data_IF_075991873085
#
_entry.id   IF_075991873085
#
_cell.length_a   1.000
_cell.length_b   1.000
_cell.length_c   1.000
_cell.angle_alpha   90.00
_cell.angle_beta   90.00
_cell.angle_gamma   90.00
#
_symmetry.space_group_name_H-M   'P 1'
#
loop_
_entity.id
_entity.type
_entity.pdbx_description
1 polymer ?
#
# COMPACT_ATOMS: atom_id res chain seq x y z
N UNK A 1 -43.69 59.07 -28.02
CA UNK A 1 -44.46 59.34 -26.67
C UNK A 1 -43.50 58.34 -25.60
N UNK A 2 -43.00 58.10 -24.57
CA UNK A 2 -42.24 58.26 -24.29
C UNK A 2 -42.10 57.03 -22.80
N UNK A 3 -40.97 57.03 -21.65
CA UNK A 3 -39.64 57.63 -22.31
C UNK A 3 -38.99 56.06 -21.14
N UNK A 4 -37.98 55.89 -21.49
CA UNK A 4 -36.42 55.39 -20.75
C UNK A 4 -36.20 55.95 -19.18
N UNK A 5 -35.49 55.85 -18.64
CA UNK A 5 -34.47 56.08 -17.85
C UNK A 5 -33.00 55.07 -17.52
N UNK A 6 -31.20 55.58 -18.01
CA UNK A 6 -30.81 56.91 -17.16
C UNK A 6 -29.86 56.60 -16.68
N UNK A 7 -29.01 56.49 -17.03
CA UNK A 7 -27.38 56.01 -16.30
C UNK A 7 -27.06 57.29 -15.38
N UNK A 8 -26.61 57.18 -14.02
CA UNK A 8 -25.63 58.42 -13.23
C UNK A 8 -24.66 57.76 -13.21
N UNK A 9 -23.33 58.40 -13.32
CA UNK A 9 -22.06 58.73 -13.27
C UNK A 9 -22.09 59.61 -11.45
N UNK A 10 -20.79 59.53 -10.99
CA UNK A 10 -19.88 60.46 -11.50
C UNK A 10 -17.96 59.99 -11.97
N UNK A 11 -17.53 61.25 -12.61
CA UNK A 11 -16.07 61.25 -12.51
C UNK A 11 -15.51 62.19 -10.99
N UNK A 12 -14.59 61.79 -11.01
CA UNK A 12 -12.91 63.17 -11.32
C UNK A 12 -12.16 62.30 -10.37
N UNK A 13 -10.67 62.47 -10.82
CA UNK A 13 -10.30 63.01 -11.26
C UNK A 13 -8.57 62.22 -12.07
N UNK A 14 -7.70 62.28 -12.94
CA UNK A 14 -6.37 63.04 -13.14
C UNK A 14 -5.61 62.94 -12.30
N UNK A 15 -4.00 62.02 -12.35
CA UNK A 15 -2.60 62.60 -11.84
C UNK A 15 -2.06 61.84 -12.86
N UNK A 16 -1.17 62.37 -13.17
CA UNK A 16 0.07 61.83 -14.36
C UNK A 16 1.14 61.04 -13.51
N UNK A 17 1.95 60.13 -14.95
CA UNK A 17 2.86 59.51 -14.32
C UNK A 17 4.13 59.70 -13.82
N UNK A 18 4.72 59.23 -12.68
CA UNK A 18 6.52 59.18 -12.00
C UNK A 18 7.33 57.92 -12.84
N UNK A 19 8.37 58.42 -13.75
CA UNK A 19 9.46 58.56 -13.76
C UNK A 19 9.60 57.12 -13.73
N UNK A 20 10.61 56.54 -14.65
CA UNK A 20 11.25 55.21 -14.64
C UNK A 20 12.74 55.72 -13.84
N UNK A 21 13.11 54.68 -13.04
CA UNK A 21 14.28 54.42 -12.50
C UNK A 21 15.29 52.87 -13.17
N UNK A 22 15.70 53.30 -14.10
CA UNK A 22 17.05 52.41 -13.98
C UNK A 22 17.38 52.11 -13.20
N UNK A 23 17.74 50.70 -12.51
CA UNK A 23 18.31 50.27 -12.13
C UNK A 23 19.92 49.40 -12.75
N UNK A 24 20.38 50.14 -12.54
CA UNK A 24 22.10 49.91 -12.43
C UNK A 24 22.59 48.85 -12.00
N UNK A 25 23.03 47.73 -12.86
CA UNK A 25 23.93 46.71 -12.27
C UNK A 25 25.20 47.24 -11.71
N UNK A 26 25.36 46.89 -10.58
CA UNK A 26 26.90 47.09 -10.06
C UNK A 26 27.27 45.76 -10.05
N UNK A 27 28.16 45.14 -10.75
CA UNK A 27 28.77 43.72 -10.25
C UNK A 27 30.11 44.26 -9.42
N UNK A 28 29.75 43.23 -8.65
CA UNK A 28 30.83 42.97 -7.28
C UNK A 28 31.52 41.83 -7.94
N UNK A 29 32.48 42.11 -8.53
CA UNK A 29 33.86 41.22 -8.42
C UNK A 29 34.53 40.63 -6.88
N UNK A 30 34.94 39.35 -7.22
CA UNK A 30 35.75 38.50 -5.54
C UNK A 30 35.88 37.31 -6.28
N UNK A 31 36.61 36.89 -6.05
CA UNK A 31 38.26 35.91 -6.93
C UNK A 31 38.01 34.76 -7.29
N UNK A 32 38.68 34.81 -8.72
CA UNK A 32 39.13 33.46 -9.78
C UNK A 32 39.97 32.59 -8.40
N UNK A 33 39.05 31.43 -7.72
CA UNK A 33 40.18 30.06 -7.46
C UNK A 33 40.86 29.20 -8.86
N UNK A 34 42.00 29.03 -8.71
CA UNK A 34 42.63 28.57 -9.75
C UNK A 34 42.61 27.42 -9.38
N UNK A 35 42.88 26.54 -10.96
CA UNK A 35 43.05 25.33 -10.73
C UNK A 35 43.99 24.44 -10.06
N UNK A 36 44.03 23.52 -9.45
CA UNK A 36 44.97 23.00 -8.64
C UNK A 36 45.45 21.48 -9.25
N UNK A 37 45.89 21.08 -9.92
CA UNK A 37 47.02 19.77 -10.40
C UNK A 37 46.28 18.63 -10.22
N UNK A 38 46.31 17.78 -11.27
CA UNK A 38 46.20 16.38 -11.26
C UNK A 38 47.78 16.31 -11.12
N UNK A 39 47.15 15.17 -10.03
CA UNK A 39 48.73 14.40 -9.87
C UNK A 39 48.38 12.62 -10.18
N UNK A 40 48.98 12.35 -11.62
CA UNK A 40 49.03 10.69 -11.38
C UNK A 40 50.06 10.82 -10.23
N UNK A 41 49.71 8.90 -10.08
CA UNK A 41 49.86 8.14 -9.54
C UNK A 41 50.04 6.87 -10.17
N UNK A 42 51.10 6.51 -11.25
CA UNK A 42 50.90 5.24 -11.69
C UNK A 42 52.58 4.41 -10.81
N UNK A 43 52.73 3.36 -10.84
CA UNK A 43 53.83 2.64 -10.72
C UNK A 43 53.11 2.29 -9.49
N UNK A 44 54.10 0.71 -8.71
CA UNK A 44 54.71 -0.36 -9.87
C UNK A 44 54.40 -1.90 -8.94
N UNK A 45 54.00 -2.81 -9.96
CA UNK A 45 54.23 -4.32 -9.43
C UNK A 45 54.92 -5.04 -8.16
N UNK A 46 54.25 -6.03 -7.97
CA UNK A 46 55.16 -7.55 -7.65
C UNK A 46 53.73 -8.58 -7.62
N UNK A 47 53.72 -9.26 -8.61
CA UNK A 47 54.34 -10.49 -8.80
C UNK A 47 53.79 -11.55 -7.79
N UNK A 48 52.71 -12.87 -8.24
CA UNK A 48 53.19 -14.08 -8.18
C UNK A 48 52.17 -15.19 -8.77
N UNK A 49 52.42 -16.00 -9.85
CA UNK A 49 51.99 -16.78 -10.18
C UNK A 49 51.32 -17.91 -9.32
N UNK A 50 50.24 -18.87 -9.02
CA UNK A 50 50.15 -20.56 -9.35
C UNK A 50 49.05 -20.78 -10.29
N UNK A 51 49.90 -21.48 -11.22
CA UNK A 51 48.96 -22.43 -12.07
C UNK A 51 48.40 -23.31 -11.62
N UNK A 52 46.98 -23.97 -11.83
CA UNK A 52 46.19 -25.70 -11.52
C UNK A 52 45.77 -25.47 -12.98
N UNK A 53 46.22 -27.22 -13.66
CA UNK A 53 46.28 -27.44 -14.89
C UNK A 53 44.72 -28.86 -14.57
N UNK A 54 44.07 -28.46 -15.79
CA UNK A 54 43.09 -29.53 -15.97
C UNK A 54 43.17 -30.34 -17.09
N UNK A 55 43.66 -31.77 -17.23
CA UNK A 55 43.48 -32.65 -18.64
C UNK A 55 42.35 -32.93 -19.26
N UNK A 56 41.89 -32.34 -20.21
CA UNK A 56 41.26 -33.37 -21.31
C UNK A 56 41.64 -34.83 -21.53
N UNK A 57 40.70 -35.75 -21.58
CA UNK A 57 40.97 -36.80 -22.51
C UNK A 57 39.89 -37.63 -22.81
N UNK A 58 39.70 -38.32 -24.21
CA UNK A 58 38.73 -38.41 -25.63
C UNK A 58 37.68 -39.56 -25.14
N UNK A 59 37.20 -40.18 -25.66
CA UNK A 59 36.90 -40.47 -26.75
C UNK A 59 34.95 -41.16 -26.70
N UNK A 60 34.78 -41.04 -28.22
CA UNK A 60 33.85 -41.65 -29.17
C UNK A 60 33.80 -42.88 -28.95
N UNK A 61 32.49 -43.52 -30.07
CA UNK A 61 31.20 -43.22 -29.56
C UNK A 61 30.44 -44.89 -29.67
N UNK A 62 29.28 -45.49 -29.12
CA UNK A 62 28.27 -46.76 -30.26
C UNK A 62 27.19 -46.81 -29.63
N UNK A 63 26.31 -46.75 -30.37
CA UNK A 63 25.01 -46.81 -30.81
C UNK A 63 24.18 -48.57 -31.52
N UNK A 64 23.13 -49.33 -31.50
CA UNK A 64 21.83 -49.55 -30.87
C UNK A 64 21.43 -50.66 -30.44
N UNK A 65 20.20 -50.75 -30.28
CA UNK A 65 19.00 -52.04 -30.83
C UNK A 65 18.13 -52.12 -29.45
N UNK A 66 17.00 -51.97 -29.12
CA UNK A 66 15.68 -52.65 -29.26
C UNK A 66 15.05 -53.66 -28.79
N UNK A 67 14.13 -53.56 -27.96
CA UNK A 67 12.86 -54.67 -28.24
C UNK A 67 11.83 -54.44 -27.07
N UNK A 68 10.38 -54.50 -27.08
CA UNK A 68 9.49 -54.89 -25.82
C UNK A 68 9.13 -56.12 -25.75
N UNK A 69 7.84 -56.55 -25.30
CA UNK A 69 7.23 -56.41 -23.98
C UNK A 69 7.06 -57.86 -23.42
N UNK A 70 6.54 -57.93 -22.29
CA UNK A 70 5.63 -59.08 -21.61
C UNK A 70 5.75 -59.34 -20.19
N UNK A 71 4.50 -58.68 -19.22
CA UNK A 71 3.61 -59.11 -18.87
C UNK A 71 3.88 -60.42 -17.67
N UNK A 72 3.66 -60.31 -16.29
CA UNK A 72 2.24 -60.59 -15.83
C UNK A 72 2.83 -60.84 -14.29
N UNK A 73 2.23 -61.33 -13.50
CA UNK A 73 1.91 -62.07 -11.59
C UNK A 73 2.72 -61.61 -10.51
N UNK A 74 2.02 -60.93 -9.70
CA UNK A 74 0.89 -61.39 -8.70
C UNK A 74 2.00 -61.65 -7.18
N UNK A 75 1.73 -61.42 -6.31
CA UNK A 75 1.60 -61.87 -4.67
C UNK A 75 3.20 -61.36 -4.02
N UNK A 76 2.54 -60.55 -2.85
CA UNK A 76 3.00 -60.46 -1.82
C UNK A 76 3.93 -61.43 -0.67
N UNK A 77 4.52 -60.57 0.16
CA UNK A 77 4.88 -61.45 1.41
C UNK A 77 4.31 -60.88 2.62
N UNK A 78 3.92 -61.82 3.58
CA UNK A 78 3.45 -61.29 4.65
C UNK A 78 4.90 -60.96 5.59
N UNK A 79 4.51 -60.51 6.92
CA UNK A 79 5.09 -60.43 7.81
C UNK A 79 6.50 -61.20 8.31
N UNK A 80 7.34 -60.07 9.29
CA UNK A 80 8.33 -60.90 10.11
C UNK A 80 8.95 -59.62 11.07
N UNK A 81 8.14 -58.59 12.32
CA UNK A 81 8.45 -59.46 13.75
C UNK A 81 9.88 -58.91 13.90
N UNK A 82 10.14 -57.88 15.00
CA UNK A 82 11.14 -57.68 15.68
C UNK A 82 10.47 -56.46 17.39
N UNK A 83 11.20 -57.63 17.97
CA UNK A 83 10.87 -57.37 19.51
C UNK A 83 11.34 -56.40 20.21
N UNK A 84 10.57 -55.82 20.66
CA UNK A 84 11.23 -55.40 22.13
C UNK A 84 12.30 -54.94 22.47
N UNK A 85 12.85 -53.49 22.68
CA UNK A 85 13.70 -52.59 23.03
C UNK A 85 13.40 -51.44 24.25
N UNK A 86 12.35 -51.90 26.05
CA UNK A 86 12.39 -51.52 26.65
C UNK A 86 13.16 -49.82 26.75
N UNK A 87 12.64 -48.35 26.81
CA UNK A 87 13.52 -47.83 27.05
C UNK A 87 12.64 -46.93 27.89
N UNK A 88 13.20 -46.76 29.19
CA UNK A 88 12.50 -45.47 30.36
C UNK A 88 12.76 -44.18 29.65
N UNK A 89 11.54 -43.29 30.11
CA UNK A 89 11.69 -41.74 30.83
C UNK A 89 9.79 -41.50 30.17
N UNK A 90 8.80 -42.17 31.24
CA UNK A 90 7.88 -41.68 31.56
C UNK A 90 7.52 -41.59 33.26
N UNK A 91 7.90 -41.19 33.59
CA UNK A 91 8.16 -40.51 35.55
C UNK A 91 8.77 -39.47 35.80
N UNK A 92 8.15 -38.87 35.23
CA UNK A 92 7.71 -37.23 35.68
C UNK A 92 6.00 -36.48 35.74
N UNK A 93 5.36 -37.23 34.92
CA UNK A 93 4.00 -36.62 34.96
C UNK A 93 2.66 -37.12 35.63
N UNK A 94 3.38 -37.06 36.99
CA UNK A 94 2.81 -37.68 38.25
C UNK A 94 2.91 -37.04 39.18
N UNK A 95 2.75 -35.88 39.28
CA UNK A 95 2.64 -34.76 40.72
C UNK A 95 2.08 -33.41 40.54
N UNK A 96 0.54 -33.50 40.00
CA UNK A 96 -0.60 -32.59 40.10
C UNK A 96 -1.82 -33.18 40.05
N UNK A 97 -2.54 -33.74 40.71
CA UNK A 97 -4.09 -33.69 41.26
C UNK A 97 -4.28 -34.99 42.29
N UNK A 98 -4.03 -34.36 43.13
CA UNK A 98 -4.59 -34.23 44.43
C UNK A 98 -6.01 -33.25 45.10
N UNK A 99 -6.81 -33.63 45.05
CA UNK A 99 -7.65 -32.78 45.73
C UNK A 99 -9.25 -32.07 45.09
N UNK A 100 -10.15 -33.55 44.12
CA UNK A 100 -11.58 -34.03 44.44
C UNK A 100 -11.72 -35.39 44.81
N UNK A 101 -12.80 -34.22 45.84
CA UNK A 101 -13.37 -35.46 46.98
C UNK A 101 -12.63 -34.79 48.11
N UNK A 102 -13.79 -33.70 48.67
CA UNK A 102 -14.43 -33.57 50.18
C UNK A 102 -15.48 -32.75 50.29
N UNK A 103 -16.81 -32.65 50.99
CA UNK A 103 -17.84 -31.84 51.11
C UNK A 103 -19.10 -31.29 50.40
N UNK A 104 -19.85 -33.02 50.01
CA UNK A 104 -21.00 -32.56 49.25
C UNK A 104 -21.83 -32.90 50.76
N UNK A 105 -21.76 -31.67 51.72
CA UNK A 105 -22.91 -31.69 52.82
C UNK A 105 -22.82 -30.06 53.20
N UNK A 106 -24.53 -29.76 53.11
CA UNK A 106 -24.71 -28.47 54.01
C UNK A 106 -25.47 -27.26 52.40
N UNK A 107 -26.75 -28.15 51.83
CA UNK A 107 -27.64 -27.13 51.60
C UNK A 107 -28.33 -26.92 52.79
N UNK A 108 -29.00 -25.60 52.85
CA UNK A 108 -29.89 -25.25 53.50
C UNK A 108 -29.69 -24.09 55.09
N UNK A 109 -29.27 -23.43 54.45
CA UNK A 109 -29.67 -21.83 55.47
C UNK A 109 -29.20 -20.90 55.16
N UNK A 110 -29.82 -19.51 54.62
CA UNK A 110 -29.53 -18.34 54.81
C UNK A 110 -29.74 -17.62 53.39
N UNK A 111 -31.00 -17.95 52.78
CA UNK A 111 -31.35 -16.17 52.24
C UNK A 111 -31.31 -15.22 53.51
N UNK A 112 -30.49 -14.27 52.81
CA UNK A 112 -30.62 -12.65 53.10
C UNK A 112 -29.20 -12.19 53.26
N UNK A 113 -29.18 -11.01 52.14
CA UNK A 113 -27.56 -10.01 52.06
C UNK A 113 -26.64 -10.45 51.57
N UNK A 114 -26.46 -9.94 49.73
CA UNK A 114 -25.49 -9.57 49.82
C UNK A 114 -25.85 -9.28 48.13
N UNK A 115 -26.67 -8.27 47.77
CA UNK A 115 -26.37 -7.65 46.44
C UNK A 115 -25.74 -6.54 46.12
N UNK A 116 -24.47 -7.11 46.00
CA UNK A 116 -23.11 -6.36 45.85
C UNK A 116 -23.38 -5.90 44.46
N UNK A 117 -23.82 -4.31 43.73
CA UNK A 117 -23.70 -4.00 42.32
C UNK A 117 -22.96 -4.27 41.89
N UNK A 118 -22.31 -5.13 41.06
CA UNK A 118 -21.75 -5.49 40.21
C UNK A 118 -21.61 -3.81 39.13
N UNK A 119 -20.63 -3.13 39.48
CA UNK A 119 -20.03 -2.12 38.64
C UNK A 119 -19.49 -3.10 37.57
N UNK A 120 -19.98 -2.83 36.50
CA UNK A 120 -19.29 -3.10 35.15
C UNK A 120 -18.84 -1.81 35.31
N UNK A 121 -17.49 -1.75 34.52
CA UNK A 121 -16.51 -0.54 34.03
C UNK A 121 -17.35 -0.05 33.00
N UNK A 122 -17.93 1.15 33.08
CA UNK A 122 -18.19 2.10 31.56
C UNK A 122 -17.16 1.94 31.12
N UNK A 123 -17.07 1.24 30.26
CA UNK A 123 -16.25 1.39 28.79
C UNK A 123 -17.05 2.44 28.03
N UNK A 124 -16.32 3.83 28.47
CA UNK A 124 -16.99 4.75 27.91
C UNK A 124 -16.72 5.06 26.48
N UNK A 125 -17.78 5.30 25.71
CA UNK A 125 -18.08 5.25 24.03
C UNK A 125 -17.05 6.15 23.85
N UNK A 126 -15.95 6.07 23.18
CA UNK A 126 -15.20 6.94 22.43
C UNK A 126 -15.19 8.38 22.53
N UNK A 127 -14.53 9.13 23.29
CA UNK A 127 -15.12 10.31 23.01
C UNK A 127 -15.53 11.35 20.97
N UNK A 128 -16.90 12.03 20.97
CA UNK A 128 -16.43 12.16 19.97
C UNK A 128 -15.39 13.11 19.30
N UNK A 129 -14.79 12.85 18.29
CA UNK A 129 -13.18 13.43 18.03
C UNK A 129 -12.24 13.47 18.46
N UNK A 130 -12.32 11.53 19.22
CA UNK A 130 -11.17 11.10 19.44
C UNK A 130 -10.32 10.53 18.21
N UNK A 131 -8.99 9.77 18.16
CA UNK A 131 -8.53 9.44 17.16
C UNK A 131 -8.96 8.07 16.71
N UNK A 132 -9.64 7.47 17.94
CA UNK A 132 -10.27 5.94 17.15
C UNK A 132 -11.40 6.18 16.83
N UNK A 133 -12.53 7.40 16.93
CA UNK A 133 -13.56 7.23 16.48
C UNK A 133 -13.36 7.83 14.95
N UNK A 134 -12.20 8.83 14.55
CA UNK A 134 -11.75 9.19 13.66
C UNK A 134 -11.14 7.61 12.53
N UNK A 135 -10.83 6.84 12.84
CA UNK A 135 -10.30 6.02 12.56
C UNK A 135 -11.62 4.88 12.08
N UNK A 136 -12.13 4.69 12.81
CA UNK A 136 -13.58 3.73 13.12
C UNK A 136 -14.51 4.41 11.64
N UNK A 137 -14.67 6.07 11.57
CA UNK A 137 -15.26 6.22 10.55
C UNK A 137 -14.95 6.30 9.23
N UNK A 138 -13.15 6.65 9.10
CA UNK A 138 -12.67 6.19 8.16
C UNK A 138 -12.98 4.45 7.53
N UNK A 139 -12.65 3.80 8.62
CA UNK A 139 -12.60 1.86 8.15
C UNK A 139 -14.65 1.97 7.52
N UNK A 140 -15.36 2.51 8.40
CA UNK A 140 -16.61 2.14 8.13
C UNK A 140 -16.98 3.05 6.51
N UNK A 141 -16.19 3.56 6.20
CA UNK A 141 -16.38 4.36 4.88
C UNK A 141 -15.35 3.32 3.68
N UNK A 142 -14.83 1.96 4.24
CA UNK A 142 -14.72 1.11 3.41
C UNK A 142 -15.51 0.77 2.36
N UNK A 143 -16.54 0.25 1.50
CA UNK A 143 -17.09 -0.58 0.97
C UNK A 143 -16.60 -2.05 1.29
N UNK A 144 -17.58 -2.88 1.02
CA UNK A 144 -17.56 -4.27 0.90
C UNK A 144 -17.15 -5.11 -0.60
N UNK A 145 -17.04 -3.89 -1.64
CA UNK A 145 -16.46 -3.93 -2.78
C UNK A 145 -16.66 -2.81 -3.74
N UNK A 146 -16.02 -2.37 -4.52
CA UNK A 146 -15.78 -1.09 -5.55
C UNK A 146 -15.75 -1.80 -7.11
N UNK A 147 -15.94 -1.32 -7.97
CA UNK A 147 -15.61 -1.30 -9.53
C UNK A 147 -15.97 0.16 -9.77
N UNK A 148 -14.54 0.27 -9.91
CA UNK A 148 -14.43 1.88 -10.96
C UNK A 148 -14.12 1.64 -12.78
N UNK A 149 -14.84 2.12 -13.26
CA UNK A 149 -15.18 1.71 -14.56
C UNK A 149 -14.29 2.09 -15.17
N UNK A 150 -13.01 3.74 -14.76
CA UNK A 150 -12.30 4.10 -15.40
C UNK A 150 -10.93 4.72 -14.25
N UNK A 151 -10.29 4.01 -14.44
CA UNK A 151 -9.06 4.93 -13.84
C UNK A 151 -7.51 5.39 -14.84
N UNK A 152 -7.67 6.86 -14.93
CA UNK A 152 -7.14 7.37 -15.31
C UNK A 152 -5.52 7.50 -14.63
N UNK A 153 -4.50 7.49 -15.05
CA UNK A 153 -3.17 7.61 -14.29
C UNK A 153 -2.54 8.64 -15.24
N UNK A 154 -2.12 9.98 -14.73
CA UNK A 154 -1.31 10.68 -15.54
C UNK A 154 0.13 11.23 -14.81
N UNK A 155 0.86 10.30 -14.99
CA UNK A 155 2.23 10.44 -14.49
C UNK A 155 3.31 11.65 -15.08
N UNK A 156 4.01 12.60 -14.20
CA UNK A 156 4.59 13.63 -14.59
C UNK A 156 6.12 13.39 -14.54
N UNK A 157 7.20 13.58 -15.17
CA UNK A 157 8.41 13.16 -14.59
C UNK A 157 9.29 15.00 -14.16
N UNK A 158 10.35 14.71 -14.16
CA UNK A 158 10.97 15.94 -13.57
C UNK A 158 11.41 16.88 -14.60
N UNK A 159 11.18 16.48 -15.88
CA UNK A 159 11.80 16.98 -17.59
C UNK A 159 10.38 17.40 -17.52
N UNK A 160 9.09 17.26 -17.40
CA UNK A 160 7.97 17.51 -17.99
C UNK A 160 7.39 16.56 -18.79
N UNK A 161 8.28 14.95 -19.01
CA UNK A 161 7.49 13.89 -19.99
C UNK A 161 6.23 13.51 -19.27
N UNK A 162 5.26 13.57 -19.60
CA UNK A 162 4.35 12.91 -19.40
C UNK A 162 3.49 11.64 -19.90
N UNK A 163 3.17 10.56 -18.93
CA UNK A 163 2.63 9.61 -19.57
C UNK A 163 1.15 9.24 -18.74
N UNK A 164 0.43 8.62 -19.79
CA UNK A 164 -0.95 8.51 -19.38
C UNK A 164 -1.73 7.17 -19.54
N UNK A 165 -1.86 6.68 -18.32
CA UNK A 165 -2.24 5.26 -18.15
C UNK A 165 -3.98 5.05 -18.22
N UNK A 166 -4.39 4.34 -18.73
CA UNK A 166 -5.86 4.06 -18.19
C UNK A 166 -6.43 2.72 -18.14
N UNK A 167 -7.45 2.25 -17.38
CA UNK A 167 -7.64 1.00 -16.70
C UNK A 167 -8.91 0.76 -16.08
N UNK A 168 -9.25 -0.42 -15.49
CA UNK A 168 -10.26 -0.50 -14.38
C UNK A 168 -10.00 -1.10 -12.97
N UNK A 169 -10.59 -1.01 -11.93
CA UNK A 169 -10.31 -1.32 -10.88
C UNK A 169 -11.18 -2.02 -10.64
N UNK A 170 -11.25 -2.98 -9.62
CA UNK A 170 -12.07 -4.35 -8.63
C UNK A 170 -11.16 -3.87 -7.26
N UNK A 171 -12.04 -3.95 -6.35
CA UNK A 171 -11.88 -4.26 -4.98
C UNK A 171 -13.26 -5.08 -4.20
N UNK A 172 -12.19 -5.80 -3.40
CA UNK A 172 -13.37 -6.57 -2.18
C UNK A 172 -12.27 -6.40 -1.27
N UNK A 173 -13.53 -6.27 -0.17
CA UNK A 173 -13.00 -6.15 1.31
C UNK A 173 -13.78 -7.32 1.73
N UNK A 174 -13.45 -8.72 2.35
CA UNK A 174 -13.56 -9.67 2.90
C UNK A 174 -13.07 -9.76 4.49
N UNK A 175 -13.65 -9.37 4.86
CA UNK A 175 -13.22 -9.50 6.53
C UNK A 175 -12.04 -8.40 6.99
N UNK A 176 -12.10 -7.46 6.38
CA UNK A 176 -10.80 -6.44 6.20
C UNK A 176 -9.54 -6.94 5.86
N UNK A 177 -9.75 -8.40 4.95
CA UNK A 177 -8.88 -8.80 3.96
C UNK A 177 -9.08 -8.00 2.48
N UNK A 178 -8.24 -6.82 1.94
CA UNK A 178 -8.67 -6.71 0.77
C UNK A 178 -7.83 -7.58 -0.34
N UNK A 179 -8.61 -7.28 -1.34
CA UNK A 179 -8.28 -8.12 -2.78
C UNK A 179 -8.50 -7.19 -3.87
N UNK A 180 -7.81 -6.53 -4.86
CA UNK A 180 -7.78 -5.34 -5.70
C UNK A 180 -7.10 -6.01 -6.75
N UNK A 181 -7.49 -5.74 -7.91
CA UNK A 181 -7.21 -6.08 -9.27
C UNK A 181 -7.32 -4.79 -10.62
N UNK A 182 -6.44 -4.17 -11.17
CA UNK A 182 -5.86 -3.05 -12.13
C UNK A 182 -6.01 -3.78 -13.29
N UNK A 183 -6.61 -3.33 -14.33
CA UNK A 183 -6.34 -3.99 -15.71
C UNK A 183 -6.02 -2.63 -16.42
N UNK A 184 -5.14 -2.53 -16.91
CA UNK A 184 -4.88 -1.57 -17.86
C UNK A 184 -5.44 -1.73 -19.45
N UNK A 185 -6.10 -0.67 -20.12
CA UNK A 185 -6.48 -0.74 -21.04
C UNK A 185 -5.89 0.36 -22.31
N UNK A 186 -5.36 1.05 -22.11
CA UNK A 186 -4.67 1.91 -22.43
C UNK A 186 -2.69 2.52 -21.86
N UNK A 187 -1.75 3.03 -22.33
CA UNK A 187 -1.59 3.00 -23.71
C UNK A 187 -1.47 1.42 -24.45
N UNK A 188 -1.23 1.69 -26.10
CA UNK A 188 -1.42 0.02 -26.64
C UNK A 188 -0.05 -1.10 -26.42
N UNK A 189 0.98 -0.26 -25.89
CA UNK A 189 2.15 -1.19 -24.88
C UNK A 189 1.89 -1.74 -23.77
N UNK A 190 0.89 -1.27 -23.17
CA UNK A 190 0.26 -1.93 -22.01
C UNK A 190 -1.02 -2.18 -21.82
N UNK A 191 -1.51 -2.75 -22.90
CA UNK A 191 -3.14 -2.60 -22.97
C UNK A 191 -3.23 -4.42 -22.85
N UNK A 192 -4.05 -4.36 -21.52
CA UNK A 192 -4.16 -5.87 -21.02
C UNK A 192 -3.23 -6.06 -19.77
N UNK A 193 -2.05 -5.23 -19.37
CA UNK A 193 -1.72 -5.44 -18.28
C UNK A 193 -2.34 -5.74 -16.95
N UNK A 194 -2.14 -6.83 -16.29
CA UNK A 194 -3.21 -6.42 -14.95
C UNK A 194 -2.56 -6.97 -13.83
N UNK A 195 -3.22 -6.43 -12.63
CA UNK A 195 -2.00 -6.37 -11.41
C UNK A 195 -3.14 -7.09 -10.39
N UNK A 196 -2.92 -7.98 -9.50
CA UNK A 196 -3.70 -8.50 -8.67
C UNK A 196 -2.76 -8.48 -6.87
N UNK A 197 -3.43 -7.70 -6.07
CA UNK A 197 -2.75 -7.73 -5.17
C UNK A 197 -4.30 -8.30 -4.22
N UNK A 198 -3.86 -9.34 -3.06
CA UNK A 198 -4.52 -9.86 -2.37
C UNK A 198 -3.78 -10.07 -0.48
N UNK A 199 -4.08 -9.63 0.26
CA UNK A 199 -4.19 -9.17 1.67
C UNK A 199 -3.51 -10.82 2.20
N UNK A 200 -2.78 -11.18 2.58
CA UNK A 200 -2.82 -12.59 3.33
C UNK A 200 -2.23 -12.63 4.51
N UNK A 201 -2.76 -13.46 5.41
CA UNK A 201 -2.09 -13.61 7.10
C UNK A 201 -0.94 -13.56 7.40
N UNK A 202 -0.14 -13.88 6.51
CA UNK A 202 1.50 -13.77 6.99
C UNK A 202 1.82 -12.32 6.07
N UNK A 203 1.90 -12.12 4.76
CA UNK A 203 2.64 -11.64 3.67
C UNK A 203 1.29 -11.46 2.76
N UNK A 204 1.59 -10.35 2.13
CA UNK A 204 0.68 -10.19 0.74
C UNK A 204 0.77 -10.80 -0.26
N UNK A 205 -0.07 -11.23 -1.49
CA UNK A 205 0.26 -11.63 -2.76
C UNK A 205 0.15 -10.61 -3.99
N UNK A 206 1.50 -10.23 -4.28
CA UNK A 206 0.71 -9.80 -5.55
C UNK A 206 1.40 -10.32 -7.03
N UNK A 207 0.73 -10.24 -7.85
CA UNK A 207 0.94 -11.13 -9.53
C UNK A 207 0.41 -9.65 -9.87
N UNK A 208 1.57 -9.61 -11.18
CA UNK A 208 1.27 -8.91 -12.63
C UNK A 208 1.41 -9.58 -13.88
N UNK A 209 0.22 -9.32 -14.71
CA UNK A 209 0.19 -10.22 -15.76
C UNK A 209 0.81 -9.45 -16.69
N UNK A 210 1.59 -9.93 -17.70
CA UNK A 210 2.29 -9.32 -19.05
C UNK A 210 2.27 -9.78 -19.94
N UNK A 211 1.58 -8.89 -20.55
CA UNK A 211 1.06 -9.23 -22.26
C UNK A 211 1.85 -9.88 -23.43
N UNK A 212 2.74 -9.04 -23.12
CA UNK A 212 3.92 -9.39 -24.12
C UNK A 212 4.87 -10.70 -23.92
N UNK A 213 4.95 -11.39 -22.67
CA UNK A 213 5.15 -12.63 -22.46
C UNK A 213 4.40 -13.76 -22.21
N UNK A 214 2.98 -13.20 -22.23
CA UNK A 214 1.49 -14.27 -21.79
C UNK A 214 2.05 -14.64 -20.66
N UNK A 215 2.58 -13.73 -19.72
CA UNK A 215 2.82 -14.57 -18.52
C UNK A 215 2.97 -14.13 -17.03
N UNK A 216 2.01 -14.73 -15.96
CA UNK A 216 1.52 -13.83 -14.75
C UNK A 216 2.98 -14.08 -13.59
N UNK A 217 3.36 -13.27 -12.92
CA UNK A 217 4.87 -13.33 -12.16
C UNK A 217 4.31 -12.56 -10.93
N UNK A 218 5.02 -13.47 -10.01
CA UNK A 218 4.59 -12.85 -8.38
C UNK A 218 5.78 -11.76 -8.31
N UNK A 219 5.00 -10.89 -7.83
CA UNK A 219 6.16 -9.77 -6.83
C UNK A 219 6.12 -10.33 -5.28
N UNK A 220 7.80 -10.11 -4.80
CA UNK A 220 8.30 -10.33 -4.07
C UNK A 220 9.48 -9.40 -3.54
N UNK A 221 9.75 -9.16 -2.24
CA UNK A 221 10.60 -8.64 -1.45
C UNK A 221 10.91 -7.28 -1.99
N UNK A 222 12.31 -6.61 -2.49
CA UNK A 222 12.33 -5.12 -2.92
C UNK A 222 11.77 -4.84 -3.94
N UNK A 223 11.32 -5.40 -4.60
CA UNK A 223 10.17 -5.11 -5.97
C UNK A 223 8.85 -4.12 -5.62
N UNK A 224 9.00 -4.81 -4.13
CA UNK A 224 7.32 -3.66 -3.99
C UNK A 224 7.40 -2.08 -3.40
N UNK A 225 9.03 -1.70 -3.64
CA UNK A 225 9.59 -0.50 -3.19
C UNK A 225 9.48 0.60 -4.96
N UNK A 226 9.46 -0.02 -5.96
CA UNK A 226 9.51 0.23 -7.10
C UNK A 226 8.40 0.96 -7.46
N UNK A 227 7.99 1.83 -8.86
CA UNK A 227 7.27 2.62 -9.26
C UNK A 227 6.18 1.64 -10.08
N UNK A 228 5.03 1.94 -9.91
CA UNK A 228 3.78 0.97 -10.78
C UNK A 228 4.20 1.90 -12.21
N UNK A 229 4.48 1.07 -13.08
CA UNK A 229 4.73 1.83 -14.65
C UNK A 229 4.90 2.78 -14.79
N UNK A 230 6.13 3.44 -14.29
CA UNK A 230 6.32 4.63 -14.47
C UNK A 230 5.34 5.62 -13.73
N UNK A 231 4.68 5.56 -12.73
CA UNK A 231 3.82 6.69 -12.19
C UNK A 231 4.64 6.58 -10.60
N UNK A 232 4.67 7.74 -9.77
CA UNK A 232 4.76 7.80 -8.09
C UNK A 232 4.12 6.39 -7.20
N UNK A 233 2.98 6.32 -7.50
CA UNK A 233 2.81 4.79 -6.66
C UNK A 233 3.48 3.34 -6.70
N UNK A 234 3.78 3.22 -5.36
CA UNK A 234 4.62 1.77 -5.78
C UNK A 234 3.45 1.20 -4.28
N UNK A 235 3.58 0.10 -4.60
CA UNK A 235 3.05 -1.35 -3.81
C UNK A 235 3.20 -0.90 -2.54
N UNK A 236 4.46 -0.47 -1.73
CA UNK A 236 4.54 -0.22 -0.37
C UNK A 236 3.66 1.18 -0.43
N UNK A 237 2.97 2.23 -0.82
CA UNK A 237 2.39 3.42 -0.65
C UNK A 237 0.89 2.41 -0.40
N UNK A 238 0.08 1.51 -1.38
CA UNK A 238 -0.92 1.18 -1.58
C UNK A 238 -1.38 0.48 0.14
N UNK A 239 -0.36 -0.34 0.21
CA UNK A 239 -0.10 -1.02 1.58
C UNK A 239 -0.25 0.10 2.25
N UNK A 240 0.76 1.21 2.89
CA UNK A 240 0.60 1.77 3.75
C UNK A 240 -0.99 2.75 3.70
N UNK A 241 -1.14 3.25 2.76
CA UNK A 241 -2.64 4.00 2.78
C UNK A 241 -3.73 3.02 3.64
N UNK A 242 -3.45 1.88 2.98
CA UNK A 242 -4.44 0.73 3.51
C UNK A 242 -4.15 0.44 5.27
N UNK A 243 -3.20 0.69 5.99
CA UNK A 243 -2.97 0.31 6.98
C UNK A 243 -2.58 1.19 8.10
N UNK A 244 -2.78 2.60 7.27
CA UNK A 244 -3.17 3.87 8.13
C UNK A 244 -5.32 3.41 8.22
N UNK A 245 -5.91 2.88 8.18
CA UNK A 245 -7.18 2.96 7.94
C UNK A 245 -7.82 1.60 9.45
N UNK A 246 -6.43 0.92 9.37
CA UNK A 246 -6.54 0.05 10.50
C UNK A 246 -5.56 -0.25 11.53
N UNK A 247 -5.03 1.29 12.15
CA UNK A 247 -3.57 1.43 12.88
C UNK A 247 -4.73 1.72 14.25
N UNK A 248 -3.97 1.09 15.31
CA UNK A 248 -4.65 1.19 16.14
C UNK A 248 -3.89 2.30 17.15
N UNK A 249 -2.83 2.30 16.77
CA UNK A 249 -2.09 3.79 17.13
C UNK A 249 -2.41 4.99 16.81
N UNK A 250 -3.12 5.34 15.77
CA UNK A 250 -3.08 6.77 15.52
C UNK A 250 -3.32 7.82 16.19
N UNK A 251 -2.83 8.98 16.29
CA UNK A 251 -2.05 10.23 17.03
C UNK A 251 -3.50 11.05 16.97
N UNK A 252 -4.36 11.67 17.31
CA UNK A 252 -4.89 12.89 17.16
C UNK A 252 -3.98 14.04 17.07
N UNK A 253 -3.76 14.85 16.25
CA UNK A 253 -2.84 15.83 16.58
C UNK A 253 -3.42 17.43 16.88
N UNK A 254 -4.82 17.41 16.20
CA UNK A 254 -5.58 18.25 16.46
C UNK A 254 -6.43 18.53 15.41
N UNK A 255 -7.13 19.98 15.29
CA UNK A 255 -8.41 20.33 14.25
C UNK A 255 -6.97 21.27 13.35
N UNK A 256 -7.54 21.53 11.88
CA UNK A 256 -6.98 22.63 11.04
C UNK A 256 -7.81 22.91 10.18
N UNK A 257 -7.57 23.81 9.06
CA UNK A 257 -7.96 24.01 7.50
C UNK A 257 -7.65 23.99 6.62
N UNK A 258 -7.94 22.71 5.41
CA UNK A 258 -7.13 22.59 4.35
C UNK A 258 -8.32 23.54 3.35
N UNK A 259 -7.73 24.41 2.19
CA UNK A 259 -7.96 25.21 1.20
C UNK A 259 -9.69 25.73 1.61
N UNK A 260 -9.97 26.01 3.34
CA UNK A 260 -10.89 26.54 3.93
C UNK A 260 -12.15 25.42 4.15
N UNK A 261 -11.59 24.16 4.17
CA UNK A 261 -12.70 22.76 4.80
C UNK A 261 -12.22 22.53 6.20
N UNK A 262 -12.51 22.29 7.15
CA UNK A 262 -12.44 21.90 8.24
C UNK A 262 -11.84 20.61 8.20
N UNK A 263 -10.89 20.27 8.93
CA UNK A 263 -9.95 18.71 9.24
C UNK A 263 -9.62 18.60 10.26
N UNK A 264 -9.41 17.16 10.75
CA UNK A 264 -8.49 16.76 11.34
C UNK A 264 -7.23 15.85 11.34
N UNK A 265 -6.30 16.60 12.22
CA UNK A 265 -5.17 16.11 11.96
C UNK A 265 -4.09 14.78 12.61
N UNK A 266 -4.64 13.82 11.79
CA UNK A 266 -3.87 12.19 12.50
C UNK A 266 -2.98 11.99 11.91
N UNK A 267 -2.22 11.56 12.95
CA UNK A 267 -0.67 10.56 12.25
C UNK A 267 -0.58 9.10 13.17
N UNK A 268 -0.02 8.21 12.07
CA UNK A 268 0.04 7.30 12.04
C UNK A 268 1.70 6.36 11.68
N UNK A 269 1.75 5.86 12.73
CA UNK A 269 3.09 4.72 12.47
C UNK A 269 3.04 3.31 12.01
N UNK A 270 4.17 2.85 11.24
CA UNK A 270 3.53 1.71 10.49
C UNK A 270 3.97 0.85 11.80
N UNK A 271 3.64 -0.81 11.71
CA UNK A 271 3.59 -1.88 12.67
C UNK A 271 4.82 -2.28 12.49
N UNK A 272 5.20 -2.26 14.37
CA UNK A 272 6.78 -2.59 14.03
C UNK A 272 6.94 -4.45 13.41
N UNK A 273 6.05 -5.27 12.85
CA UNK A 273 6.35 -6.17 12.22
C UNK A 273 5.90 -6.17 11.13
N UNK A 274 5.84 -4.79 10.65
CA UNK A 274 5.40 -4.62 9.12
C UNK A 274 6.96 -4.05 8.31
N UNK A 275 7.68 -4.31 7.51
CA UNK A 275 8.47 -3.65 6.81
C UNK A 275 8.16 -2.54 6.43
N UNK A 276 8.17 -1.02 6.47
CA UNK A 276 7.64 0.05 5.94
C UNK A 276 8.64 0.93 5.61
N UNK A 277 9.01 1.72 4.79
CA UNK A 277 9.84 3.05 3.94
C UNK A 277 9.54 3.95 4.74
N UNK A 278 8.51 4.26 5.13
CA UNK A 278 8.08 5.14 6.10
C UNK A 278 8.13 5.14 7.34
N UNK A 279 8.41 5.89 8.37
CA UNK A 279 8.81 6.23 9.55
C UNK A 279 7.40 6.60 10.24
N UNK A 280 6.64 7.47 9.04
CA UNK A 280 5.13 7.68 9.95
C UNK A 280 4.55 8.12 8.62
N UNK A 281 2.87 8.47 8.78
CA UNK A 281 1.90 9.28 8.05
C UNK A 281 1.24 9.99 8.42
N UNK A 282 1.03 11.68 8.40
CA UNK A 282 0.33 12.42 8.47
C UNK A 282 -1.09 12.73 7.79
N UNK A 283 -2.22 12.41 8.09
CA UNK A 283 -3.12 13.04 7.27
C UNK A 283 -3.83 13.87 7.88
N UNK A 284 -4.93 14.55 6.75
CA UNK A 284 -5.45 15.55 7.14
C UNK A 284 -7.08 14.93 6.39
N UNK A 285 -7.97 15.07 7.63
CA UNK A 285 -9.40 13.82 7.79
C UNK A 285 -10.13 14.84 7.77
N UNK A 286 -11.01 14.75 6.31
CA UNK A 286 -12.46 15.78 6.53
C UNK A 286 -13.60 15.07 7.12
N UNK A 287 -13.95 15.58 8.17
CA UNK A 287 -14.38 14.94 9.21
C UNK A 287 -16.13 14.32 9.01
N UNK A 288 -16.69 14.84 7.51
CA UNK A 288 -18.38 14.46 7.17
C UNK A 288 -18.39 13.34 6.00
N UNK A 289 -16.64 13.31 5.22
CA UNK A 289 -16.97 12.44 4.47
C UNK A 289 -16.27 11.65 4.86
N UNK A 290 -15.19 11.48 5.85
CA UNK A 290 -14.09 10.94 6.59
C UNK A 290 -12.96 10.21 5.58
N UNK A 291 -13.13 11.16 4.81
CA UNK A 291 -11.96 10.59 3.40
C UNK A 291 -10.47 11.60 3.97
N UNK A 292 -9.38 11.20 3.78
CA UNK A 292 -8.00 12.08 3.98
C UNK A 292 -8.24 12.57 2.68
N UNK A 293 -8.15 14.13 2.83
CA UNK A 293 -7.73 14.95 1.77
C UNK A 293 -6.65 15.49 1.30
N UNK A 294 -4.98 15.13 2.47
CA UNK A 294 -4.23 15.22 2.22
C UNK A 294 -3.47 14.06 3.04
N UNK A 295 -2.38 13.62 2.51
CA UNK A 295 -1.35 12.74 3.68
C UNK A 295 0.08 13.42 3.07
N UNK A 296 0.84 13.19 4.46
CA UNK A 296 2.47 13.28 4.18
C UNK A 296 3.07 11.75 4.62
N UNK A 297 3.63 11.07 3.80
CA UNK A 297 4.37 9.86 3.85
C UNK A 297 6.15 10.48 4.49
N UNK A 298 6.51 10.03 5.62
CA UNK A 298 7.99 10.72 6.01
C UNK A 298 8.49 9.54 5.96
N UNK A 299 10.48 9.96 5.51
CA UNK A 299 11.23 9.14 6.23
C UNK A 299 12.12 9.83 6.96
N UNK A 300 12.01 9.61 8.04
CA UNK A 300 12.52 10.10 9.15
C UNK A 300 11.80 11.66 9.54
N UNK A 301 12.42 12.76 9.41
CA UNK A 301 11.52 13.79 9.39
C UNK A 301 11.15 14.39 7.94
N UNK A 302 11.77 13.88 7.34
CA UNK A 302 11.09 14.90 5.84
C UNK A 302 10.12 13.66 4.95
N UNK A 303 9.35 14.52 4.22
CA UNK A 303 8.30 14.00 3.19
C UNK A 303 9.10 13.92 2.62
N UNK A 304 8.80 12.25 2.09
CA UNK A 304 9.01 11.71 0.95
C UNK A 304 8.01 12.18 -0.26
N UNK A 305 6.75 11.36 0.38
CA UNK A 305 5.65 11.55 -0.83
C UNK A 305 4.57 12.32 0.03
N UNK A 306 3.72 13.02 -0.93
CA UNK A 306 2.37 13.61 -0.53
C UNK A 306 1.90 13.44 -1.57
N UNK A 307 0.07 13.14 -0.65
CA UNK A 307 -0.78 12.69 -1.40
C UNK A 307 -1.45 14.14 -1.15
N UNK A 308 -2.74 14.50 -2.78
CA UNK A 308 -3.70 15.46 -2.00
C UNK A 308 -4.48 15.44 -3.17
N UNK A 309 -5.56 16.12 -2.52
CA UNK A 309 -7.29 15.83 -3.52
C UNK A 309 -7.84 17.13 -2.46
N UNK A 310 -9.17 17.48 -3.48
CA UNK A 310 -9.96 18.81 -2.69
C UNK A 310 -11.46 18.20 -2.45
N UNK A 311 -11.78 18.84 -1.25
CA UNK A 311 -13.37 19.12 -1.12
C UNK A 311 -14.27 19.08 -2.08
N UNK A 312 -14.05 19.37 -3.11
CA UNK A 312 -14.39 19.70 -4.22
C UNK A 312 -14.90 18.65 -5.08
N UNK A 313 -14.13 17.49 -4.98
CA UNK A 313 -13.78 16.14 -5.93
C UNK A 313 -14.12 15.18 -5.02
N UNK A 314 -14.51 15.49 -4.19
CA UNK A 314 -15.53 14.76 -3.22
C UNK A 314 -16.90 14.02 -3.90
N UNK A 315 -16.91 12.53 -3.99
CA UNK A 315 -18.08 12.29 -4.53
C UNK A 315 -18.52 10.92 -3.91
N UNK A 316 -20.31 10.44 -3.86
CA UNK A 316 -20.48 9.51 -3.44
C UNK A 316 -20.59 8.41 -4.39
N UNK A 317 -20.24 6.96 -3.76
CA UNK A 317 -20.92 5.98 -4.55
C UNK A 317 -22.11 5.29 -3.62
N UNK A 318 -23.32 4.98 -4.01
CA UNK A 318 -24.07 4.93 -2.30
C UNK A 318 -23.65 5.45 -0.99
N UNK A 319 -23.50 4.83 0.09
CA UNK A 319 -23.06 5.45 1.12
C UNK A 319 -22.03 5.77 1.30
N UNK A 320 -20.66 5.56 0.46
CA UNK A 320 -19.37 5.39 1.00
C UNK A 320 -18.94 7.19 -0.35
N UNK A 321 -17.85 7.89 0.48
CA UNK A 321 -17.17 9.02 -0.31
C UNK A 321 -16.16 8.17 -0.68
N UNK A 322 -15.68 9.12 -1.93
CA UNK A 322 -14.08 8.91 -2.49
C UNK A 322 -13.76 10.12 -3.39
N UNK A 323 -12.77 10.35 -3.67
CA UNK A 323 -12.61 11.32 -4.37
C UNK A 323 -12.05 10.75 -5.69
N UNK A 324 -12.43 12.00 -6.65
CA UNK A 324 -12.48 11.31 -8.10
C UNK A 324 -11.50 12.33 -8.83
N UNK A 325 -10.45 13.35 -8.06
CA UNK A 325 -9.62 13.62 -8.52
C UNK A 325 -8.48 14.06 -7.56
N UNK A 326 -7.22 13.42 -7.66
CA UNK A 326 -6.58 13.09 -6.85
C UNK A 326 -4.83 13.40 -6.79
N UNK A 327 -4.22 13.75 -6.31
CA UNK A 327 -2.30 14.32 -6.87
C UNK A 327 -1.21 13.14 -5.63
N UNK A 328 -0.54 12.52 -6.95
CA UNK A 328 0.59 11.73 -6.07
C UNK A 328 1.72 12.91 -5.95
N UNK A 329 2.94 13.23 -5.74
CA UNK A 329 3.79 13.96 -5.83
C UNK A 329 4.82 12.95 -5.09
N UNK A 330 5.94 12.46 -5.63
CA UNK A 330 7.61 12.24 -4.45
C UNK A 330 8.26 13.53 -4.91
N UNK A 331 8.66 14.15 -3.50
CA UNK A 331 8.88 15.19 -3.04
C UNK A 331 10.49 15.55 -3.68
N UNK A 332 11.10 14.06 -3.56
CA UNK A 332 12.69 14.05 -3.58
C UNK A 332 13.01 13.57 -5.09
N UNK A 333 12.23 12.64 -5.73
CA UNK A 333 12.61 12.52 -7.28
C UNK A 333 11.64 14.11 -8.27
N UNK A 334 10.85 14.95 -7.35
CA UNK A 334 10.27 15.96 -8.47
C UNK A 334 9.60 15.67 -9.52
N UNK A 335 8.51 14.46 -9.27
CA UNK A 335 7.70 13.58 -10.22
C UNK A 335 6.42 13.97 -9.25
N UNK A 336 5.56 13.32 -10.13
CA UNK A 336 3.83 13.59 -9.91
C UNK A 336 2.93 12.91 -10.72
N UNK A 337 2.52 11.84 -10.26
CA UNK A 337 1.25 11.03 -10.98
C UNK A 337 -0.28 11.87 -10.27
N UNK A 338 -0.76 12.19 -11.30
CA UNK A 338 -2.40 12.83 -10.60
C UNK A 338 -3.49 11.43 -11.31
N UNK A 339 -4.28 11.37 -10.33
CA UNK A 339 -4.97 10.07 -10.50
C UNK A 339 -6.92 10.29 -10.20
N UNK A 340 -7.44 10.00 -11.41
CA UNK A 340 -9.08 10.38 -12.04
C UNK A 340 -9.56 9.17 -11.89
N UNK A 341 -10.83 8.96 -11.03
CA UNK A 341 -11.74 7.72 -11.18
C UNK A 341 -12.99 8.18 -11.63
N UNK A 342 -13.36 7.20 -12.32
CA UNK A 342 -14.89 7.68 -13.02
C UNK A 342 -15.83 6.17 -13.18
N UNK A 343 -17.07 6.43 -13.02
CA UNK A 343 -18.03 5.22 -12.68
C UNK A 343 -18.12 4.45 -11.65
N UNK A 344 -17.88 4.85 -10.17
CA UNK A 344 -17.46 4.38 -9.12
C UNK A 344 -18.78 3.68 -8.77
N UNK A 345 -18.75 2.13 -8.87
CA UNK A 345 -19.88 1.33 -8.30
C UNK A 345 -19.42 0.77 -6.59
N UNK A 346 -20.15 0.80 -5.95
CA UNK A 346 -19.88 0.69 -4.26
C UNK A 346 -20.99 -1.00 -4.07
N UNK A 347 -20.23 -1.56 -3.39
CA UNK A 347 -21.12 -2.85 -2.82
C UNK A 347 -22.43 -3.50 -3.85
N UNK A 348 -21.19 -3.78 -4.75
CA UNK A 348 -21.77 -5.10 -5.81
C UNK A 348 -21.07 -6.09 -6.03
N UNK A 349 -21.60 -7.27 -6.46
CA UNK A 349 -21.63 -8.87 -6.51
C UNK A 349 -20.06 -8.68 -7.27
N UNK A 350 -19.38 -9.12 -7.08
CA UNK A 350 -18.05 -9.05 -8.33
C UNK A 350 -17.58 -10.58 -8.14
N UNK A 351 -16.94 -11.14 -9.50
CA UNK A 351 -16.74 -12.55 -9.62
C UNK A 351 -15.61 -12.75 -9.37
N UNK A 352 -15.30 -14.00 -8.41
CA UNK A 352 -14.31 -14.65 -8.13
C UNK A 352 -13.14 -14.99 -8.66
N UNK A 353 -13.34 -14.82 -9.91
CA UNK A 353 -12.30 -14.63 -11.50
C UNK A 353 -11.36 -14.10 -11.00
N UNK A 354 -12.06 -12.56 -11.18
CA UNK A 354 -11.16 -11.79 -11.20
C UNK A 354 -9.92 -11.23 -9.79
N UNK A 355 -10.30 -12.29 -8.93
CA UNK A 355 -8.86 -11.77 -7.87
C UNK A 355 -8.66 -13.59 -7.70
N UNK A 356 -8.65 -14.34 -8.66
CA UNK A 356 -8.01 -15.40 -8.92
C UNK A 356 -6.57 -15.33 -9.62
N UNK A 357 -5.28 -15.36 -8.93
CA UNK A 357 -3.82 -15.42 -9.23
C UNK A 357 -3.88 -16.00 -11.33
N UNK A 358 -4.76 -17.20 -10.83
CA UNK A 358 -4.16 -17.91 -12.87
C UNK A 358 -5.46 -17.04 -13.59
N UNK A 359 -6.43 -16.55 -13.30
CA UNK A 359 -7.59 -15.97 -14.02
C UNK A 359 -8.00 -14.71 -14.17
N UNK A 360 -7.40 -13.44 -13.46
CA UNK A 360 -7.46 -12.26 -12.93
C UNK A 360 -7.11 -11.48 -14.46
N UNK A 361 -6.12 -11.83 -15.03
CA UNK A 361 -5.87 -10.74 -16.28
C UNK A 361 -6.76 -11.12 -17.78
N UNK A 362 -7.37 -12.15 -17.68
CA UNK A 362 -8.66 -12.75 -18.28
C UNK A 362 -9.54 -11.36 -18.59
N UNK A 363 -10.73 -11.54 -19.58
CA UNK A 363 -11.60 -10.58 -19.99
C UNK A 363 -12.84 -10.54 -19.13
N UNK A 364 -13.02 -9.32 -18.74
CA UNK A 364 -14.49 -8.19 -18.26
C UNK A 364 -14.73 -7.92 -19.58
#
# INVERSE_FOLDING_TARGET
>A
MPPAPGAWSPGWPWRRPIGLRTATSTATTMPRRKPGSWRSARMRTRSACAAAKCPCRSCRPEKPRAASPLRSSARNPRRGCIILSRNKRLRSWRRQNRGWERVMTRILAGILLAAAPLLAPAQGAPAAGSAAAIVECMRANIPSSVQVKEVELIARDRTGGERQLRGRLYATNDKDRIKAMLKIGSPPDLAGAAYLMKEGTKSDEIYVFVPALNKVRRVTGGSMDGPLWGTDLSYNDLKQVQNAFYDPNAKLEGKATLDGTPVQVLQFSPQPDQASRYSSIRAWVEPKSCMALKAEFFEGQTVRKRFSGSAKDLRQAGPHWYLSDMLVADLKEGTQTRIKVTGVAADKDLADRLFNPSTFYVGN
#
